data_IF_649702030963
#
_entry.id   IF_649702030963
#
_cell.length_a   1.000
_cell.length_b   1.000
_cell.length_c   1.000
_cell.angle_alpha   90.00
_cell.angle_beta   90.00
_cell.angle_gamma   90.00
#
_symmetry.space_group_name_H-M   'P 1'
#
loop_
_entity.id
_entity.type
_entity.pdbx_description
1 polymer ?
#
# COMPACT_ATOMS: atom_id res chain seq x y z
N UNK A 1 -14.56 -4.92 -4.74
CA UNK A 1 -13.76 -4.94 -5.01
C UNK A 1 -12.86 -5.38 -3.80
N UNK A 2 -12.09 -6.65 -3.23
CA UNK A 2 -11.86 -6.58 -1.86
C UNK A 2 -10.04 -6.41 -2.01
N UNK A 3 -9.41 -5.37 -1.51
CA UNK A 3 -7.89 -5.88 -1.84
C UNK A 3 -7.46 -5.34 0.16
N UNK A 4 -6.21 -6.57 0.10
CA UNK A 4 -5.44 -6.30 1.19
C UNK A 4 -3.75 -5.85 0.52
N UNK A 5 -3.69 -4.72 1.51
CA UNK A 5 -2.13 -4.63 1.49
C UNK A 5 -1.46 -5.34 2.77
N UNK A 6 -0.51 -6.12 2.54
CA UNK A 6 0.19 -6.95 4.20
C UNK A 6 1.71 -7.47 3.60
N UNK A 7 2.19 -7.45 4.86
CA UNK A 7 3.89 -7.67 4.59
C UNK A 7 4.05 -8.21 5.87
N UNK A 8 5.34 -8.98 6.05
CA UNK A 8 6.22 -9.47 7.02
C UNK A 8 6.72 -8.30 7.68
N UNK A 9 6.98 -7.59 6.94
CA UNK A 9 8.01 -6.30 7.15
C UNK A 9 7.17 -4.99 7.90
N UNK A 10 7.86 -4.20 9.16
CA UNK A 10 7.83 -3.48 9.15
C UNK A 10 8.53 -2.14 8.31
N UNK A 11 7.87 -0.89 8.24
CA UNK A 11 8.46 0.13 7.48
C UNK A 11 8.60 0.14 5.88
N UNK A 12 7.43 -0.80 5.46
CA UNK A 12 7.82 -1.14 3.72
C UNK A 12 6.15 -0.22 3.01
N UNK A 13 5.82 0.45 3.66
CA UNK A 13 5.12 1.45 2.94
C UNK A 13 3.34 1.15 2.85
N UNK A 14 3.24 0.20 3.51
CA UNK A 14 1.61 -0.73 3.89
C UNK A 14 0.93 0.53 4.10
N UNK A 15 0.54 1.40 4.97
CA UNK A 15 -0.32 1.96 4.95
C UNK A 15 -0.17 3.31 4.06
N UNK A 16 0.74 3.72 3.75
CA UNK A 16 1.30 4.92 2.36
C UNK A 16 0.57 4.13 1.30
N UNK A 17 0.52 3.28 1.25
CA UNK A 17 0.00 2.69 0.11
C UNK A 17 -1.50 2.43 -0.35
N UNK A 18 -1.90 2.03 0.71
CA UNK A 18 -3.30 2.00 0.94
C UNK A 18 -4.05 2.67 1.08
N UNK A 19 -3.79 4.07 1.61
CA UNK A 19 -3.70 5.24 1.69
C UNK A 19 -3.64 6.02 -0.07
N UNK A 20 -2.67 5.80 -0.75
CA UNK A 20 -2.88 6.62 -1.97
C UNK A 20 -3.46 5.53 -3.02
N UNK A 21 -3.45 4.13 -3.29
CA UNK A 21 -4.46 3.64 -3.62
C UNK A 21 -5.93 4.30 -3.56
N UNK A 22 -6.25 4.34 -2.31
CA UNK A 22 -7.83 4.81 -2.27
C UNK A 22 -8.04 5.98 -2.74
N UNK A 23 -6.89 6.92 -2.70
CA UNK A 23 -6.72 8.05 -3.03
C UNK A 23 -7.28 8.32 -4.98
N UNK A 24 -6.52 7.56 -5.25
CA UNK A 24 -6.73 7.47 -7.00
C UNK A 24 -7.81 7.19 -7.36
N UNK A 25 -8.42 5.82 -6.78
CA UNK A 25 -10.04 5.43 -7.07
C UNK A 25 -11.48 6.27 -6.89
N UNK A 26 -10.90 6.98 -5.45
CA UNK A 26 -11.70 8.66 -4.84
C UNK A 26 -11.41 8.88 -6.01
N UNK A 27 -10.39 9.86 -6.83
CA UNK A 27 -10.71 10.70 -7.34
C UNK A 27 -10.96 10.32 -8.72
N UNK A 28 -11.13 8.94 -9.00
CA UNK A 28 -11.82 8.60 -10.55
C UNK A 28 -13.24 8.49 -10.43
N UNK A 29 -14.08 9.23 -9.18
CA UNK A 29 -15.37 8.73 -8.56
C UNK A 29 -16.03 7.36 -7.80
N UNK A 30 -14.76 6.67 -7.49
CA UNK A 30 -15.30 5.50 -7.39
C UNK A 30 -15.38 5.43 -5.85
N UNK A 31 -16.98 4.77 -4.88
CA UNK A 31 -16.80 4.67 -3.40
C UNK A 31 -15.96 3.65 -2.71
N UNK A 32 -14.54 4.09 -2.16
CA UNK A 32 -13.60 3.50 -1.50
C UNK A 32 -13.46 3.97 0.24
N UNK A 33 -13.25 2.44 0.96
CA UNK A 33 -12.90 2.46 1.82
C UNK A 33 -11.86 2.52 1.97
N UNK A 34 -11.06 2.21 3.81
CA UNK A 34 -10.28 1.46 4.12
C UNK A 34 -10.56 0.98 5.69
N UNK A 35 -10.24 -0.31 5.54
CA UNK A 35 -10.46 -0.82 7.08
C UNK A 35 -9.29 -0.88 7.51
N UNK A 36 -8.68 -0.59 8.79
CA UNK A 36 -7.42 -0.76 9.34
C UNK A 36 -7.09 -1.68 10.72
N UNK A 37 -6.61 -3.11 9.64
CA UNK A 37 -6.49 -4.18 10.56
C UNK A 37 -4.82 -4.07 11.61
N UNK A 38 -4.13 -2.92 11.52
CA UNK A 38 -3.32 -2.76 12.27
C UNK A 38 -3.32 -2.83 13.78
N UNK A 39 -3.09 -3.01 14.16
CA UNK A 39 -2.83 -3.34 16.25
C UNK A 39 -2.16 -1.72 16.43
N UNK A 40 -1.04 -1.10 15.60
CA UNK A 40 -1.44 0.38 15.62
C UNK A 40 -1.99 1.37 15.20
N UNK A 41 -3.03 0.90 14.58
CA UNK A 41 -4.28 1.60 13.94
C UNK A 41 -3.49 3.20 12.97
N UNK A 42 -2.62 2.21 11.75
CA UNK A 42 -1.98 3.53 11.38
C UNK A 42 -2.72 3.98 10.37
N UNK A 43 -3.44 3.55 9.58
CA UNK A 43 -4.57 4.30 8.76
C UNK A 43 -5.63 5.04 9.60
N UNK A 44 -6.29 4.70 10.03
CA UNK A 44 -6.84 5.65 11.55
C UNK A 44 -5.85 6.86 11.63
N UNK A 45 -4.61 6.38 12.68
CA UNK A 45 -4.05 7.58 13.10
C UNK A 45 -3.69 8.30 11.76
N UNK A 46 -3.33 8.34 10.81
CA UNK A 46 -3.18 9.10 9.33
C UNK A 46 -4.58 9.59 9.46
N UNK A 47 -5.98 9.14 9.36
CA UNK A 47 -6.94 9.71 8.74
C UNK A 47 -7.38 10.97 9.69
N UNK A 48 -6.76 10.88 10.99
CA UNK A 48 -7.57 11.78 11.70
C UNK A 48 -6.73 12.84 11.85
N UNK A 49 -5.11 13.01 11.21
CA UNK A 49 -4.62 14.42 10.90
C UNK A 49 -5.10 15.08 10.15
N UNK A 50 -5.92 15.03 9.12
CA UNK A 50 -6.64 15.89 7.92
C UNK A 50 -7.78 15.34 7.16
N UNK A 51 -7.85 15.44 6.05
CA UNK A 51 -9.50 15.27 5.25
C UNK A 51 -8.97 14.51 3.90
N UNK A 52 -8.25 13.38 4.17
CA UNK A 52 -8.63 12.45 3.23
C UNK A 52 -10.48 12.12 2.94
N UNK A 53 -10.59 12.44 1.64
CA UNK A 53 -12.40 12.25 0.93
C UNK A 53 -12.58 10.93 1.25
N UNK A 54 -12.43 9.90 2.01
CA UNK A 54 -13.19 8.51 1.90
C UNK A 54 -12.74 8.03 3.52
N UNK A 55 -13.63 7.55 4.08
CA UNK A 55 -13.91 6.74 5.56
C UNK A 55 -12.67 5.89 5.85
N UNK A 56 -11.82 5.79 6.61
CA UNK A 56 -11.40 4.82 7.52
C UNK A 56 -11.84 4.36 8.56
N UNK A 57 -11.92 2.37 8.83
CA UNK A 57 -13.11 2.12 9.81
C UNK A 57 -11.86 1.29 10.32
N UNK A 58 -11.92 1.08 12.26
CA UNK A 58 -11.44 -0.45 12.50
C UNK A 58 -12.14 -1.46 12.30
N UNK A 59 -11.50 -2.44 12.29
CA UNK A 59 -11.95 -3.48 12.01
C UNK A 59 -13.69 -4.44 12.83
N UNK A 60 -13.96 -3.64 13.81
CA UNK A 60 -14.55 -3.83 14.14
C UNK A 60 -16.13 -3.00 13.79
N UNK A 61 -15.90 -2.39 13.07
CA UNK A 61 -16.63 -1.50 12.45
C UNK A 61 -16.98 -1.69 11.10
N UNK A 62 -16.28 -2.32 10.36
CA UNK A 62 -15.65 -2.80 8.68
C UNK A 62 -17.42 -3.37 8.36
N UNK A 63 -18.16 -4.31 9.21
CA UNK A 63 -18.96 -4.79 8.39
C UNK A 63 -20.14 -4.02 7.79
N UNK A 64 -20.26 -2.85 8.84
CA UNK A 64 -21.47 -1.65 8.52
C UNK A 64 -20.71 -0.88 7.33
N UNK A 65 -19.32 -0.34 7.90
CA UNK A 65 -19.08 0.73 7.23
C UNK A 65 -18.16 0.34 5.74
N UNK A 66 -18.38 -0.57 5.78
CA UNK A 66 -18.43 -1.29 3.74
C UNK A 66 -19.40 -1.46 2.85
N UNK A 67 -20.34 -1.23 3.36
CA UNK A 67 -21.69 -1.82 2.66
C UNK A 67 -21.84 -0.78 1.66
N UNK A 68 -21.50 0.33 1.68
CA UNK A 68 -21.65 1.48 0.52
C UNK A 68 -20.75 1.49 -0.78
N UNK A 69 -19.16 1.15 0.13
CA UNK A 69 -18.31 0.66 -0.51
C UNK A 69 -18.01 -0.19 -2.21
N UNK A 70 -17.40 0.37 -3.29
CA UNK A 70 -17.13 -0.39 -4.27
C UNK A 70 -15.95 -1.37 -4.52
N UNK A 71 -14.85 -0.51 -3.45
CA UNK A 71 -13.47 -0.71 -3.25
C UNK A 71 -13.28 -0.85 -1.93
N UNK A 72 -12.79 -2.17 -1.11
CA UNK A 72 -12.67 -2.02 0.07
C UNK A 72 -11.11 -2.73 0.15
N UNK A 73 -10.14 -1.49 0.86
CA UNK A 73 -9.02 -1.81 0.69
C UNK A 73 -8.71 -2.40 2.51
N UNK A 74 -7.87 -3.26 3.03
CA UNK A 74 -7.76 -3.71 4.29
C UNK A 74 -6.02 -3.29 4.62
N UNK A 75 -5.76 -1.94 5.12
CA UNK A 75 -4.60 -2.03 5.59
C UNK A 75 -3.91 -2.75 6.67
N UNK A 76 -3.26 -3.62 6.47
CA UNK A 76 -2.79 -4.93 7.16
C UNK A 76 -1.61 -4.32 7.93
N UNK A 77 -1.46 -5.41 9.42
CA UNK A 77 -0.25 -4.71 9.63
C UNK A 77 0.83 -6.13 9.31
N UNK A 78 2.06 -5.50 10.02
CA UNK A 78 3.70 -6.43 9.76
C UNK A 78 3.36 -7.96 10.77
N UNK A 79 3.45 -8.74 9.99
CA UNK A 79 3.23 -9.89 11.08
C UNK A 79 3.55 -11.18 10.09
N UNK A 80 4.80 -12.31 10.89
CA UNK A 80 4.74 -12.92 10.47
C UNK A 80 4.63 -14.46 10.94
N UNK A 81 3.31 -13.85 11.36
CA UNK A 81 2.15 -15.57 11.75
C UNK A 81 1.50 -16.07 10.53
N UNK A 82 1.75 -16.88 9.76
CA UNK A 82 0.91 -17.32 8.88
C UNK A 82 -0.64 -17.48 8.99
N UNK A 83 -0.86 -17.29 10.48
CA UNK A 83 -2.33 -17.88 10.37
C UNK A 83 -3.33 -16.58 10.27
N UNK A 84 -2.30 -15.04 10.90
CA UNK A 84 -3.22 -14.16 10.45
C UNK A 84 -3.24 -13.50 9.50
N UNK A 85 -1.79 -13.77 8.61
CA UNK A 85 -1.68 -13.62 7.65
C UNK A 85 -2.88 -14.45 6.28
N UNK A 86 -3.33 -15.72 6.56
CA UNK A 86 -4.16 -16.34 6.03
C UNK A 86 -5.31 -15.38 6.03
N UNK A 87 -5.94 -15.14 7.16
CA UNK A 87 -7.02 -14.61 7.63
C UNK A 87 -7.35 -13.06 7.31
N UNK A 88 -6.16 -12.00 7.01
CA UNK A 88 -5.80 -11.00 6.49
C UNK A 88 -6.22 -11.17 5.12
N UNK A 89 -5.58 -12.22 4.40
CA UNK A 89 -6.05 -12.47 2.88
C UNK A 89 -7.02 -12.92 1.94
N UNK A 90 -7.53 -13.97 3.24
CA UNK A 90 -9.12 -14.81 2.89
C UNK A 90 -9.97 -13.30 2.43
N UNK A 91 -10.85 -13.94 1.56
CA UNK A 91 -12.09 -13.39 0.94
C UNK A 91 -11.30 -11.79 -0.03
N UNK A 92 -9.82 -11.49 0.02
CA UNK A 92 -9.37 -10.78 -0.99
C UNK A 92 -9.55 -10.83 -2.33
N UNK A 93 -10.04 -10.33 -3.41
CA UNK A 93 -9.70 -10.02 -4.73
C UNK A 93 -8.20 -10.16 -5.26
N UNK A 94 -7.74 -9.56 -4.52
CA UNK A 94 -6.01 -8.92 -4.48
C UNK A 94 -5.67 -9.01 -3.18
N UNK A 95 -4.41 -9.54 -3.31
CA UNK A 95 -3.28 -9.02 -1.99
C UNK A 95 -2.01 -8.36 -2.90
N UNK A 96 -1.85 -6.95 -2.31
CA UNK A 96 -0.49 -6.22 -2.79
C UNK A 96 0.56 -6.40 -1.75
N UNK A 97 1.56 -6.72 -2.16
CA UNK A 97 2.89 -7.23 -1.24
C UNK A 97 3.85 -5.39 -1.34
N UNK A 98 3.63 -4.94 -0.52
CA UNK A 98 4.89 -3.64 -0.32
C UNK A 98 6.15 -4.59 -0.37
N UNK A 99 7.24 -4.20 -1.42
CA UNK A 99 8.37 -4.31 -1.00
C UNK A 99 10.00 -3.31 -1.15
N UNK A 100 10.34 -3.15 -0.32
CA UNK A 100 11.98 -2.36 -0.50
C UNK A 100 13.05 -3.35 -1.32
N UNK A 101 13.16 -2.61 -1.90
CA UNK A 101 15.18 -3.25 -2.59
C UNK A 101 16.00 -3.50 -2.38
N UNK A 102 15.52 -3.79 -1.11
CA UNK A 102 16.56 -4.71 0.01
C UNK A 102 16.40 -6.37 -0.19
N UNK A 103 17.53 -7.06 -0.33
CA UNK A 103 17.85 -8.02 0.12
C UNK A 103 16.81 -9.21 0.91
N UNK A 104 16.96 -8.51 2.26
CA UNK A 104 16.13 -9.51 3.70
C UNK A 104 14.23 -9.04 3.14
N UNK A 105 13.84 -7.81 2.43
CA UNK A 105 12.70 -7.81 2.10
C UNK A 105 12.06 -8.27 0.97
N UNK A 106 12.92 -8.33 0.26
CA UNK A 106 12.92 -9.62 -1.35
C UNK A 106 12.63 -11.09 -0.58
N UNK A 107 13.60 -11.39 0.03
CA UNK A 107 13.30 -12.77 0.55
C UNK A 107 12.04 -13.34 1.59
N UNK A 108 11.59 -12.54 2.65
CA UNK A 108 9.82 -12.15 3.04
C UNK A 108 9.26 -12.31 2.31
N UNK A 109 9.20 -11.22 0.98
CA UNK A 109 8.69 -11.04 0.42
C UNK A 109 8.09 -12.16 -0.87
N UNK A 110 9.06 -12.89 -0.94
CA UNK A 110 9.08 -14.29 -1.96
C UNK A 110 8.47 -15.67 -0.60
N UNK A 111 9.07 -15.29 0.83
CA UNK A 111 8.22 -16.10 1.78
C UNK A 111 6.72 -16.00 2.09
N UNK A 112 6.08 -14.93 1.53
CA UNK A 112 4.80 -14.57 2.35
C UNK A 112 3.95 -14.92 0.94
N UNK A 113 4.60 -15.08 -0.34
CA UNK A 113 4.13 -14.88 -1.61
C UNK A 113 3.80 -16.69 -1.96
N UNK A 114 4.68 -17.36 -1.33
CA UNK A 114 4.96 -18.97 -1.35
C UNK A 114 3.70 -19.49 -0.64
N UNK A 115 3.37 -18.70 0.43
CA UNK A 115 2.09 -19.23 1.62
C UNK A 115 0.91 -18.62 0.40
N UNK A 116 0.17 -17.45 0.26
CA UNK A 116 -0.56 -16.95 -0.90
C UNK A 116 -0.97 -18.00 -1.76
N UNK A 117 0.18 -18.24 -2.40
CA UNK A 117 0.04 -19.14 -3.52
C UNK A 117 -0.08 -20.50 -3.26
N UNK A 118 -0.03 -20.86 -1.71
CA UNK A 118 -0.51 -22.46 -1.44
C UNK A 118 -1.99 -21.99 -0.81
N UNK A 119 -2.93 -21.17 -0.92
CA UNK A 119 -3.84 -20.63 -0.34
C UNK A 119 -4.76 -20.26 -2.00
N UNK A 120 -4.12 -20.38 -2.91
CA UNK A 120 -4.72 -19.99 -3.91
C UNK A 120 -4.75 -18.66 -4.34
N UNK A 121 -4.70 -17.29 -3.36
CA UNK A 121 -5.06 -16.20 -3.08
C UNK A 121 -4.28 -15.11 -4.54
N UNK A 122 -4.84 -14.52 -5.15
CA UNK A 122 -4.34 -14.19 -6.08
C UNK A 122 -3.42 -12.43 -5.36
N UNK A 123 -2.16 -12.45 -5.86
CA UNK A 123 -1.32 -11.34 -5.41
C UNK A 123 -0.51 -10.72 -6.39
N UNK A 124 0.18 -9.63 -6.03
CA UNK A 124 1.19 -8.90 -6.59
C UNK A 124 1.96 -7.88 -5.66
N UNK A 125 3.25 -8.19 -5.79
CA UNK A 125 3.98 -7.12 -5.69
C UNK A 125 4.15 -5.70 -6.31
N UNK A 126 4.97 -4.86 -4.84
CA UNK A 126 4.61 -3.61 -5.47
C UNK A 126 6.08 -2.91 -4.64
N UNK A 127 7.02 -2.81 -5.66
CA UNK A 127 7.94 -1.98 -5.05
C UNK A 127 8.45 -1.00 -4.89
N UNK A 128 8.56 -0.42 -3.51
CA UNK A 128 8.20 0.72 -2.55
C UNK A 128 9.71 1.19 -2.24
N UNK A 129 9.37 2.55 -1.80
CA UNK A 129 10.85 3.30 -1.37
C UNK A 129 11.97 3.71 -2.39
N UNK A 130 11.93 3.68 -3.58
CA UNK A 130 12.73 3.42 -4.73
C UNK A 130 14.15 4.94 -4.35
N UNK A 131 14.89 4.68 -3.88
CA UNK A 131 16.08 6.07 -3.98
C UNK A 131 16.20 6.39 -5.45
N UNK A 132 15.88 7.48 -6.11
CA UNK A 132 16.30 8.02 -7.36
C UNK A 132 17.91 7.44 -7.78
N UNK A 133 18.47 7.51 -6.90
CA UNK A 133 20.38 7.41 -7.46
C UNK A 133 20.50 6.00 -7.22
N UNK A 134 19.35 4.96 -6.76
CA UNK A 134 20.02 3.74 -6.97
C UNK A 134 18.38 3.03 -7.55
N UNK A 135 18.42 3.21 -8.49
CA UNK A 135 16.98 2.49 -9.22
C UNK A 135 17.83 1.12 -9.79
N UNK A 136 19.15 1.01 -10.28
CA UNK A 136 19.52 -0.12 -9.95
C UNK A 136 19.29 -1.55 -9.47
N UNK A 137 19.16 -1.02 -8.02
CA UNK A 137 19.16 -2.32 -6.93
C UNK A 137 17.07 -2.40 -7.46
N UNK A 138 16.53 -1.45 -7.29
CA UNK A 138 15.07 -1.73 -7.07
C UNK A 138 14.62 -2.94 -9.09
N UNK A 139 15.32 -2.87 -10.08
CA UNK A 139 15.03 -3.05 -10.96
C UNK A 139 16.10 -4.80 -10.82
N UNK A 140 16.89 -4.94 -10.11
CA UNK A 140 17.51 -6.13 -9.31
C UNK A 140 16.77 -6.97 -9.03
N UNK A 141 15.80 -6.34 -7.56
CA UNK A 141 14.39 -6.60 -6.76
C UNK A 141 13.25 -7.13 -7.52
N UNK A 142 12.82 -6.82 -8.81
CA UNK A 142 12.09 -7.29 -9.62
C UNK A 142 12.53 -7.68 -10.29
N UNK A 143 13.63 -8.31 -11.09
CA UNK A 143 14.31 -9.40 -12.24
C UNK A 143 14.48 -10.79 -11.35
N UNK A 144 14.47 -10.20 -9.65
CA UNK A 144 14.71 -11.68 -8.98
C UNK A 144 13.24 -12.10 -8.17
N UNK A 145 12.00 -11.02 -8.24
CA UNK A 145 10.79 -11.44 -7.47
C UNK A 145 10.84 -12.21 -8.88
N UNK A 146 10.31 -11.85 -10.37
CA UNK A 146 9.94 -12.06 -11.72
C UNK A 146 10.48 -14.14 -11.67
N UNK A 147 11.63 -14.17 -11.41
CA UNK A 147 12.51 -15.42 -11.43
C UNK A 147 11.77 -15.81 -10.32
N UNK A 148 10.85 -15.82 -9.37
CA UNK A 148 10.76 -16.43 -8.23
C UNK A 148 9.26 -16.95 -8.76
N UNK A 149 8.63 -16.45 -9.98
CA UNK A 149 7.48 -16.48 -10.97
C UNK A 149 6.49 -15.73 -10.28
N UNK A 150 6.75 -14.73 -9.26
CA UNK A 150 5.59 -13.44 -8.94
C UNK A 150 5.49 -12.85 -9.99
N UNK A 151 4.16 -12.12 -9.74
CA UNK A 151 3.33 -11.14 -10.28
C UNK A 151 4.20 -9.41 -9.25
N UNK A 152 4.38 -9.06 -10.22
CA UNK A 152 5.06 -7.44 -9.88
C UNK A 152 4.97 -6.47 -11.09
N UNK A 153 4.02 -5.45 -10.13
CA UNK A 153 3.40 -4.56 -10.84
C UNK A 153 4.71 -3.66 -11.24
N UNK A 154 4.74 -3.20 -12.67
CA UNK A 154 4.51 -2.29 -13.69
C UNK A 154 5.45 -1.05 -12.74
N UNK A 155 6.86 -0.70 -12.58
CA UNK A 155 6.52 0.62 -11.93
C UNK A 155 7.32 0.69 -10.42
N UNK A 156 7.71 1.80 -9.92
CA UNK A 156 8.04 1.50 -8.56
C UNK A 156 7.87 2.64 -7.59
N UNK A 157 7.38 2.84 -6.32
CA UNK A 157 7.30 3.92 -5.88
C UNK A 157 8.31 4.60 -5.25
N UNK A 158 8.51 5.83 -5.50
CA UNK A 158 9.76 6.47 -5.30
C UNK A 158 9.76 6.83 -3.08
N UNK A 159 10.88 6.92 -2.69
CA UNK A 159 11.37 7.41 -1.49
C UNK A 159 11.22 8.79 -1.75
N UNK A 160 10.72 9.52 -1.10
CA UNK A 160 9.82 10.79 -1.65
C UNK A 160 9.56 11.56 -0.22
N UNK A 161 10.39 12.60 0.52
CA UNK A 161 9.75 13.67 1.41
C UNK A 161 8.15 14.09 1.23
N UNK A 162 7.91 13.95 0.23
CA UNK A 162 6.20 14.24 0.43
C UNK A 162 5.26 13.59 0.65
N UNK A 163 5.93 12.32 0.75
CA UNK A 163 5.20 10.86 1.31
C UNK A 163 5.07 11.27 2.52
N UNK A 164 6.18 11.57 3.60
CA UNK A 164 6.30 12.03 4.99
C UNK A 164 5.40 13.01 5.51
N UNK A 165 5.47 14.26 4.41
CA UNK A 165 4.82 15.39 4.61
C UNK A 165 2.94 15.26 4.54
N UNK A 166 2.85 14.44 3.75
CA UNK A 166 1.48 14.02 3.10
C UNK A 166 0.66 13.71 4.75
N UNK A 167 1.16 12.39 4.87
CA UNK A 167 1.95 11.71 6.47
C UNK A 167 1.22 12.31 7.22
N UNK A 168 2.27 13.52 7.50
CA UNK A 168 2.33 14.64 8.93
C UNK A 168 0.68 15.12 8.73
N UNK A 169 0.14 15.78 7.62
CA UNK A 169 -0.75 16.65 7.12
C UNK A 169 -2.41 15.65 6.82
N UNK A 170 -2.03 14.61 7.28
CA UNK A 170 -3.03 13.38 6.72
C UNK A 170 -4.15 13.77 5.31
N UNK A 171 -3.13 14.07 4.33
CA UNK A 171 -3.38 14.17 3.16
C UNK A 171 -3.12 13.52 1.95
N UNK A 172 -3.06 13.49 0.84
CA UNK A 172 -2.93 12.35 -0.51
C UNK A 172 -1.59 13.34 -0.68
N UNK A 173 -0.45 12.40 -1.11
CA UNK A 173 0.42 13.31 -1.50
C UNK A 173 0.46 14.28 -2.78
N UNK A 174 -0.51 14.15 -3.53
CA UNK A 174 -0.37 15.68 -4.17
C UNK A 174 -1.04 16.73 -3.54
N UNK A 175 -1.43 16.79 -2.47
CA UNK A 175 -1.67 18.24 -1.50
C UNK A 175 -0.35 17.87 -0.43
N UNK A 176 0.84 17.54 -0.83
CA UNK A 176 1.43 17.58 0.18
C UNK A 176 2.49 18.63 0.16
N UNK A 177 2.65 19.45 1.40
CA UNK A 177 3.13 21.05 1.61
C UNK A 177 4.50 20.75 2.58
N UNK A 178 5.53 21.87 2.53
CA UNK A 178 6.11 21.91 3.79
C UNK A 178 5.62 22.63 4.65
N UNK A 179 6.88 22.74 5.74
CA UNK A 179 5.82 23.52 7.03
C UNK A 179 5.86 25.17 6.78
N UNK A 180 5.89 25.77 5.73
CA UNK A 180 5.58 26.77 5.48
C UNK A 180 4.20 26.89 4.45
N UNK A 181 3.42 25.86 4.43
CA UNK A 181 2.77 25.59 3.10
C UNK A 181 2.93 25.62 1.79
N UNK A 182 3.79 25.71 1.38
CA UNK A 182 4.54 25.36 0.18
C UNK A 182 4.10 24.14 -0.74
N UNK A 183 3.66 24.39 -1.37
CA UNK A 183 3.74 22.77 -2.36
C UNK A 183 5.13 21.89 -2.62
N UNK A 184 4.85 20.83 -2.26
CA UNK A 184 6.01 20.34 -2.26
C UNK A 184 6.42 20.00 -3.79
N UNK A 185 7.52 20.11 -4.63
CA UNK A 185 8.33 20.08 -5.99
C UNK A 185 7.72 18.86 -6.24
N UNK A 186 8.16 17.65 -5.46
CA UNK A 186 7.82 16.07 -6.15
C UNK A 186 6.51 15.75 -5.81
N UNK A 187 5.57 16.31 -5.07
CA UNK A 187 4.18 15.80 -5.00
C UNK A 187 3.58 15.30 -6.11
N UNK A 188 3.89 15.89 -7.09
CA UNK A 188 3.20 14.79 -8.47
C UNK A 188 4.00 13.74 -8.72
N UNK A 189 5.46 13.67 -8.64
CA UNK A 189 6.22 12.34 -9.04
C UNK A 189 5.64 11.40 -8.27
N UNK A 190 5.55 11.78 -7.08
CA UNK A 190 4.19 10.76 -6.29
C UNK A 190 3.62 9.79 -6.33
N UNK A 191 2.49 10.65 -6.67
CA UNK A 191 1.17 11.23 -7.18
C UNK A 191 1.04 10.29 -8.30
N UNK A 192 1.47 10.46 -9.55
CA UNK A 192 1.71 9.87 -10.92
C UNK A 192 2.03 8.40 -10.53
N UNK A 193 3.24 7.82 -9.96
CA UNK A 193 3.32 6.48 -9.84
C UNK A 193 2.32 5.71 -9.30
N UNK A 194 1.66 6.31 -8.18
CA UNK A 194 -0.05 5.81 -7.57
C UNK A 194 -0.59 5.52 -8.18
N UNK A 195 -0.50 6.48 -9.51
CA UNK A 195 -1.85 6.99 -10.56
C UNK A 195 -1.49 5.38 -11.41
N UNK A 196 -0.15 5.03 -11.82
CA UNK A 196 0.59 4.40 -12.60
C UNK A 196 0.21 2.37 -12.05
N UNK A 197 -0.07 2.46 -10.47
CA UNK A 197 -0.16 0.94 -10.00
C UNK A 197 -1.70 1.34 -10.01
N UNK A 198 -2.63 1.94 -10.15
CA UNK A 198 -3.60 1.73 -9.84
C UNK A 198 -4.45 1.29 -10.92
N UNK A 199 -3.85 1.78 -12.06
CA UNK A 199 -4.59 1.55 -13.55
C UNK A 199 -4.20 0.02 -13.85
N UNK A 200 -3.64 -0.82 -12.59
CA UNK A 200 -2.88 -2.22 -13.07
C UNK A 200 -3.73 -2.81 -12.26
N UNK A 201 -4.51 -2.57 -11.68
CA UNK A 201 -5.77 -3.40 -10.64
C UNK A 201 -6.79 -3.44 -11.36
#
# INVERSE_FOLDING_TARGET
MFITVCGQKGGVAKTCTSIHLASVWHTQGKKVCIVDADKNRSALAYSSRGNIPFPVFPVSSAAKGTRDAEIVITDGQASSDEEELKHLAYGSDLVIIPTTPKARSVELTVELASLLNSQKVKHAVLIVKVDSRKQKAAFQARAALLKFGLEVFDGFIPLLSAFDKAEASGNAVYEAVDDLGRSDPRRMTGWSAYCSIASQV
#
